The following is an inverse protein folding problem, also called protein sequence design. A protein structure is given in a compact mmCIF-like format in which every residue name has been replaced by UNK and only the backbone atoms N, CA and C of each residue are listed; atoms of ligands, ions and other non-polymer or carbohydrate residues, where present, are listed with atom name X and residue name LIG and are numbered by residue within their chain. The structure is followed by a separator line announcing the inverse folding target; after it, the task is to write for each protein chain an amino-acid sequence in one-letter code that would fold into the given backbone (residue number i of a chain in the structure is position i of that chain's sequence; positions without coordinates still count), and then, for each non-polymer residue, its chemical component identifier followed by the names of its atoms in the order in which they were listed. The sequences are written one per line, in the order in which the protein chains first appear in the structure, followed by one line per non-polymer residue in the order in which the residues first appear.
data_IF_180256195002
#
_entry.id   IF_180256195002
#
_cell.length_a   1.000
_cell.length_b   1.000
_cell.length_c   1.000
_cell.angle_alpha   90.00
_cell.angle_beta   90.00
_cell.angle_gamma   90.00
#
_symmetry.space_group_name_H-M   'P 1'
#
loop_
_entity.id
_entity.type
_entity.pdbx_description
1 polymer ?
#
# COMPACT_ATOMS: atom_id res chain seq x y z
N UNK A 1 -9.60 -13.95 -10.73
CA UNK A 1 -9.62 -13.10 -11.97
C UNK A 1 -10.66 -12.04 -11.54
N UNK A 2 -9.46 -10.89 -11.61
CA UNK A 2 -9.65 -9.37 -10.98
C UNK A 2 -10.96 -9.07 -11.60
N UNK A 3 -11.84 -8.21 -10.70
CA UNK A 3 -12.81 -7.70 -10.87
C UNK A 3 -12.49 -6.63 -12.16
N UNK A 4 -13.25 -6.33 -13.25
CA UNK A 4 -12.62 -5.24 -14.34
C UNK A 4 -12.66 -3.93 -14.20
N UNK A 5 -14.01 -3.64 -13.13
CA UNK A 5 -13.99 -2.14 -12.70
C UNK A 5 -13.41 -2.05 -11.22
N UNK A 6 -12.45 -2.54 -11.11
CA UNK A 6 -11.89 -2.29 -9.66
C UNK A 6 -12.73 -1.68 -8.44
N UNK A 7 -14.06 -1.70 -8.78
CA UNK A 7 -15.16 -1.59 -7.59
C UNK A 7 -15.67 -3.03 -7.36
N UNK A 8 -15.80 -2.89 -6.01
CA UNK A 8 -16.77 -4.13 -5.12
C UNK A 8 -17.73 -3.46 -4.34
N UNK A 9 -18.80 -4.57 -5.37
CA UNK A 9 -19.92 -4.36 -5.06
C UNK A 9 -20.50 -4.76 -3.11
N UNK A 10 -19.91 -6.04 -3.18
CA UNK A 10 -20.12 -6.79 -1.55
C UNK A 10 -18.67 -7.35 -0.95
N UNK A 11 -18.78 -6.97 -0.03
CA UNK A 11 -17.81 -7.54 0.83
C UNK A 11 -16.66 -9.29 0.22
N UNK A 12 -18.06 -9.46 0.43
CA UNK A 12 -17.58 -11.27 -0.17
C UNK A 12 -17.10 -11.50 -1.52
N UNK A 13 -17.16 -10.58 -2.34
CA UNK A 13 -15.99 -9.97 -3.68
C UNK A 13 -14.87 -9.26 -3.06
N UNK A 14 -14.27 -8.66 -2.39
CA UNK A 14 -13.26 -8.45 -2.13
C UNK A 14 -12.80 -9.51 -1.38
N UNK A 15 -13.21 -9.59 -0.58
CA UNK A 15 -12.46 -10.99 0.11
C UNK A 15 -11.91 -11.92 -0.47
N UNK A 16 -12.61 -12.90 -1.50
CA UNK A 16 -12.17 -13.36 -2.61
C UNK A 16 -11.51 -13.24 -3.51
N UNK A 17 -11.32 -11.48 -3.90
CA UNK A 17 -10.12 -11.43 -4.51
C UNK A 17 -8.85 -10.73 -4.06
N UNK A 18 -8.81 -10.66 -2.55
CA UNK A 18 -7.68 -10.46 -1.58
C UNK A 18 -7.26 -11.32 -1.73
N UNK A 19 -8.04 -13.11 -1.01
CA UNK A 19 -7.52 -14.00 -1.06
C UNK A 19 -6.31 -14.82 -2.11
N UNK A 20 -7.27 -14.58 -3.42
CA UNK A 20 -7.16 -14.75 -4.65
C UNK A 20 -5.19 -13.90 -4.89
N UNK A 21 -5.59 -12.61 -4.77
CA UNK A 21 -4.13 -11.75 -4.78
C UNK A 21 -3.15 -12.36 -3.81
N UNK A 22 -3.02 -12.68 -2.65
CA UNK A 22 -2.20 -13.46 -1.67
C UNK A 22 -2.05 -14.79 -2.04
N UNK A 23 -2.75 -15.54 -2.75
CA UNK A 23 -2.26 -16.83 -3.02
C UNK A 23 -1.28 -16.66 -4.67
N UNK A 24 -1.74 -15.79 -5.28
CA UNK A 24 -0.67 -15.28 -6.39
C UNK A 24 0.75 -14.85 -5.89
N UNK A 25 0.16 -14.15 -4.89
CA UNK A 25 1.64 -13.54 -4.52
C UNK A 25 2.42 -14.61 -3.96
N UNK A 26 2.27 -15.19 -3.26
CA UNK A 26 3.20 -16.67 -2.68
C UNK A 26 3.25 -17.99 -3.41
N UNK A 27 2.34 -17.60 -4.44
CA UNK A 27 3.55 -18.59 -5.97
C UNK A 27 5.07 -17.83 -5.96
N UNK A 28 4.57 -16.89 -6.35
CA UNK A 28 6.18 -16.10 -6.49
C UNK A 28 6.39 -14.98 -5.80
N UNK A 29 6.56 -14.93 -4.48
CA UNK A 29 7.02 -13.49 -3.54
C UNK A 29 8.06 -12.94 -4.37
N UNK A 30 7.72 -11.55 -4.85
CA UNK A 30 8.90 -10.51 -5.55
C UNK A 30 9.32 -10.04 -4.03
N UNK A 31 10.19 -10.34 -3.92
CA UNK A 31 11.34 -9.36 -2.47
C UNK A 31 10.89 -8.15 -2.72
N UNK A 32 10.13 -7.49 -1.46
CA UNK A 32 10.08 -5.80 -1.75
C UNK A 32 11.74 -5.78 -1.05
N UNK A 33 11.71 -4.59 -1.71
CA UNK A 33 13.51 -4.34 -1.13
C UNK A 33 13.06 -2.80 -1.38
N UNK A 34 13.14 -2.52 0.35
CA UNK A 34 13.11 -1.36 0.72
C UNK A 34 14.26 -0.57 -0.07
N UNK A 35 13.94 -0.09 -1.06
CA UNK A 35 14.83 1.34 -1.72
C UNK A 35 15.05 2.22 -0.88
N UNK A 36 14.36 3.18 -0.11
CA UNK A 36 14.56 3.92 1.20
C UNK A 36 14.95 2.92 2.41
N UNK A 37 15.88 3.58 3.20
CA UNK A 37 16.19 2.87 4.85
C UNK A 37 15.52 3.35 5.73
N UNK A 38 14.96 3.26 6.46
CA UNK A 38 14.00 3.72 7.93
C UNK A 38 14.69 4.70 8.14
N UNK A 39 15.55 5.56 8.19
CA UNK A 39 16.13 6.86 8.58
C UNK A 39 15.71 7.67 7.39
N UNK A 40 15.33 7.32 5.83
CA UNK A 40 14.97 8.49 4.85
C UNK A 40 13.49 8.16 4.69
N UNK A 41 13.10 7.30 5.55
CA UNK A 41 11.29 7.43 5.67
C UNK A 41 11.09 8.36 7.06
N UNK A 42 12.13 8.47 8.09
CA UNK A 42 11.58 8.90 9.41
C UNK A 42 11.96 10.21 8.70
N UNK A 43 13.27 10.73 7.66
CA UNK A 43 13.41 12.19 7.71
C UNK A 43 12.16 12.66 6.50
N UNK A 44 11.20 12.23 5.85
CA UNK A 44 10.58 12.09 4.98
C UNK A 44 9.04 12.98 5.62
N UNK A 45 9.27 12.02 6.89
CA UNK A 45 8.07 11.98 7.85
C UNK A 45 8.02 13.83 8.36
N UNK A 46 9.45 13.46 9.50
CA UNK A 46 9.85 14.76 9.58
C UNK A 46 9.44 15.70 8.71
N UNK A 47 10.00 16.13 7.85
CA UNK A 47 10.10 17.00 6.85
C UNK A 47 8.54 17.32 6.33
N UNK A 48 7.73 16.15 6.40
CA UNK A 48 6.26 16.30 5.99
C UNK A 48 5.15 17.03 6.99
N UNK A 49 5.35 16.38 8.66
CA UNK A 49 5.13 16.94 9.45
C UNK A 49 5.39 18.74 9.84
N UNK A 50 6.67 18.76 9.48
CA UNK A 50 7.02 20.45 9.46
C UNK A 50 6.15 21.25 8.96
N UNK A 51 6.22 20.40 7.49
CA UNK A 51 5.33 21.36 6.46
C UNK A 51 3.77 21.60 6.89
N UNK A 52 3.32 20.11 7.84
CA UNK A 52 1.88 20.21 7.76
C UNK A 52 1.85 21.30 8.83
N UNK A 53 2.80 21.97 9.53
CA UNK A 53 2.24 22.91 10.72
C UNK A 53 2.67 23.94 10.23
N UNK A 54 3.74 24.12 8.96
CA UNK A 54 3.96 25.40 8.50
C UNK A 54 2.93 26.18 7.38
N UNK A 55 2.21 25.10 6.66
CA UNK A 55 0.98 25.37 6.21
C UNK A 55 -0.31 26.02 6.62
N UNK A 56 -0.03 26.06 8.32
CA UNK A 56 -1.33 26.91 8.76
C UNK A 56 -0.88 28.12 9.64
N UNK A 57 -0.49 29.09 8.74
CA UNK A 57 -0.27 30.41 8.19
C UNK A 57 -1.16 30.90 7.20
#
# INVERSE_FOLDING_TARGET
MYSPSGVWTAPSELERDIRQWINEWNKNPKPFVWTKTADDILETLAAHCTQINDSGH
#
